data_IF_705473362575
#
_entry.id   IF_705473362575
#
_cell.length_a   1.000
_cell.length_b   1.000
_cell.length_c   1.000
_cell.angle_alpha   90.00
_cell.angle_beta   90.00
_cell.angle_gamma   90.00
#
_symmetry.space_group_name_H-M   'P 1'
#
loop_
_entity.id
_entity.type
_entity.pdbx_description
1 polymer ?
#
# COMPACT_ATOMS: atom_id res chain seq x y z
N UNK A 1 3.08 14.50 7.56
CA UNK A 1 3.35 13.78 7.90
C UNK A 1 4.00 14.02 9.15
N UNK A 2 3.66 12.91 10.53
CA UNK A 2 4.58 13.37 11.88
C UNK A 2 5.39 11.90 11.63
N UNK A 3 6.40 12.11 12.27
CA UNK A 3 7.35 11.24 12.71
C UNK A 3 7.70 10.12 11.89
N UNK A 4 7.31 9.21 10.97
CA UNK A 4 8.29 8.54 10.14
C UNK A 4 8.49 8.37 8.44
N UNK A 5 9.54 8.32 7.94
CA UNK A 5 10.35 8.35 6.79
C UNK A 5 9.14 8.67 5.60
N UNK A 6 9.43 8.75 4.42
CA UNK A 6 9.45 8.93 3.13
C UNK A 6 9.05 7.25 2.37
N UNK A 7 9.19 6.35 2.90
CA UNK A 7 8.90 4.95 2.12
C UNK A 7 7.45 4.63 2.45
N UNK A 8 7.12 3.35 1.63
CA UNK A 8 5.77 3.22 1.35
C UNK A 8 4.97 2.22 2.67
N UNK A 9 5.95 2.39 3.74
CA UNK A 9 5.70 1.97 4.79
C UNK A 9 5.84 2.10 6.15
N UNK A 10 6.17 3.14 5.97
CA UNK A 10 7.50 4.23 7.34
C UNK A 10 6.37 5.16 7.83
N UNK A 11 4.63 5.03 7.61
CA UNK A 11 4.03 5.99 7.94
C UNK A 11 4.06 4.83 9.69
N UNK A 12 3.68 5.64 10.84
CA UNK A 12 2.96 4.91 12.02
C UNK A 12 1.53 4.25 11.56
N UNK A 13 0.47 4.39 10.80
CA UNK A 13 -0.35 3.99 10.41
C UNK A 13 0.03 3.21 9.44
N UNK A 14 0.98 2.80 8.45
CA UNK A 14 1.07 1.71 7.69
C UNK A 14 1.49 0.47 8.39
N UNK A 15 3.17 1.10 9.53
CA UNK A 15 3.11 0.19 10.26
C UNK A 15 1.98 -0.87 12.10
N UNK A 16 1.19 -0.07 11.25
CA UNK A 16 0.16 -0.56 12.85
C UNK A 16 -0.56 -1.70 12.21
N UNK A 17 -0.93 -1.32 10.85
CA UNK A 17 -1.84 -1.96 9.61
C UNK A 17 -0.65 -3.22 9.75
N UNK A 18 0.60 -3.31 9.47
CA UNK A 18 1.68 -4.40 8.52
C UNK A 18 1.50 -5.28 9.95
N UNK A 19 1.26 -4.94 11.39
CA UNK A 19 1.13 -5.78 12.36
C UNK A 19 0.00 -6.27 12.58
N UNK A 20 -1.07 -5.83 12.27
CA UNK A 20 -2.00 -6.13 12.19
C UNK A 20 -2.62 -7.77 11.33
N UNK A 21 -1.75 -7.36 9.91
CA UNK A 21 -2.06 -7.96 9.32
C UNK A 21 -1.56 -9.29 9.20
N UNK A 22 0.01 -8.42 10.16
CA UNK A 22 1.09 -9.94 10.40
C UNK A 22 0.48 -11.05 11.56
N UNK A 23 -0.19 -10.73 12.27
CA UNK A 23 -1.48 -11.23 13.08
C UNK A 23 -2.32 -12.30 12.72
N UNK A 24 -2.20 -12.43 11.30
CA UNK A 24 -3.44 -12.68 10.48
C UNK A 24 -2.89 -14.25 10.04
N UNK A 25 -3.60 -15.20 9.97
CA UNK A 25 -3.63 -16.25 9.25
C UNK A 25 -3.37 -15.84 7.17
N UNK A 26 -2.83 -16.85 6.81
CA UNK A 26 -2.55 -16.54 5.09
C UNK A 26 -3.64 -16.14 4.37
N UNK A 27 -4.57 -16.63 5.08
CA UNK A 27 -5.99 -16.74 4.52
C UNK A 27 -6.66 -15.70 4.62
N UNK A 28 -6.86 -15.47 6.19
CA UNK A 28 -7.28 -14.14 6.61
C UNK A 28 -6.66 -12.69 6.05
N UNK A 29 -5.29 -12.83 5.90
CA UNK A 29 -4.44 -11.48 5.58
C UNK A 29 -4.71 -11.33 4.11
N UNK A 30 -4.87 -12.42 3.23
CA UNK A 30 -6.06 -12.08 1.69
C UNK A 30 -7.15 -11.26 1.79
N UNK A 31 -7.81 -12.01 2.77
CA UNK A 31 -9.41 -11.69 2.82
C UNK A 31 -9.79 -10.06 3.00
N UNK A 32 -8.42 -9.50 4.19
CA UNK A 32 -8.37 -8.23 4.71
C UNK A 32 -7.71 -6.84 3.60
N UNK A 33 -7.18 -7.38 2.99
CA UNK A 33 -5.98 -6.59 2.13
C UNK A 33 -7.11 -6.35 0.98
N UNK A 34 -7.68 -7.65 0.25
CA UNK A 34 -9.07 -7.97 -0.49
C UNK A 34 -10.35 -6.84 -0.62
N UNK A 35 -10.46 -7.07 0.81
CA UNK A 35 -11.89 -6.29 1.53
C UNK A 35 -11.47 -4.72 1.70
N UNK A 36 -10.44 -4.76 2.05
CA UNK A 36 -9.95 -3.21 2.52
C UNK A 36 -9.63 -2.21 0.86
N UNK A 37 -9.30 -2.67 0.03
CA UNK A 37 -8.97 -2.42 -1.46
C UNK A 37 -10.23 -2.65 -2.17
N UNK A 38 -11.26 -3.62 -2.29
CA UNK A 38 -12.26 -3.34 -2.62
C UNK A 38 -12.92 -2.05 -2.25
N UNK A 39 -13.28 -1.92 -1.16
CA UNK A 39 -13.87 -0.96 -0.39
C UNK A 39 -13.35 0.68 -0.31
N UNK A 40 -11.94 0.87 -0.90
CA UNK A 40 -11.45 1.94 -1.34
C UNK A 40 -12.07 2.38 -2.31
N UNK A 41 -12.25 1.10 -3.60
CA UNK A 41 -12.29 1.01 -4.72
C UNK A 41 -13.74 1.35 -5.20
N UNK A 42 -14.57 0.57 -4.18
CA UNK A 42 -15.84 0.86 -4.61
C UNK A 42 -16.30 2.17 -3.69
N UNK A 43 -15.53 2.87 -2.82
CA UNK A 43 -15.64 3.86 -2.40
C UNK A 43 -16.48 4.02 -0.91
N UNK A 44 -16.88 2.69 -0.59
CA UNK A 44 -17.53 2.20 0.29
C UNK A 44 -17.35 2.42 1.80
N UNK A 45 -15.40 2.98 2.12
CA UNK A 45 -14.93 3.23 2.62
C UNK A 45 -14.80 4.82 2.93
N UNK A 46 -14.80 5.37 4.33
CA UNK A 46 -14.41 6.44 4.31
C UNK A 46 -13.01 6.97 4.96
N UNK A 47 -12.49 8.08 3.75
CA UNK A 47 -11.06 8.16 3.81
C UNK A 47 -10.81 8.63 5.43
N UNK A 48 -9.90 9.09 5.99
CA UNK A 48 -9.23 9.36 7.25
C UNK A 48 -9.97 9.24 8.55
N UNK A 49 -11.38 8.26 8.20
CA UNK A 49 -11.98 7.39 9.37
C UNK A 49 -11.94 6.15 9.35
N UNK A 50 -11.90 5.68 8.43
CA UNK A 50 -12.21 4.17 8.23
C UNK A 50 -10.77 3.54 7.20
N UNK A 51 -10.53 4.29 6.49
CA UNK A 51 -8.72 4.06 5.71
C UNK A 51 -8.05 5.21 5.63
N UNK A 52 -6.80 5.59 5.91
CA UNK A 52 -6.03 6.22 5.78
C UNK A 52 -5.37 6.30 4.10
N UNK A 53 -4.84 7.32 3.59
CA UNK A 53 -4.58 7.13 2.24
C UNK A 53 -2.80 5.98 2.40
N UNK A 54 -2.16 6.12 3.56
CA UNK A 54 -0.84 6.03 4.15
C UNK A 54 -0.88 4.09 3.71
N UNK A 55 -1.90 3.81 4.94
CA UNK A 55 -2.79 2.75 4.56
C UNK A 55 -2.68 1.81 3.36
N UNK A 56 -3.60 2.97 2.54
CA UNK A 56 -4.24 2.26 0.80
C UNK A 56 -2.44 2.39 0.20
N UNK A 57 -1.70 3.08 0.35
CA UNK A 57 -0.24 2.81 0.04
C UNK A 57 0.58 2.04 -0.23
N UNK A 58 0.74 1.95 1.76
CA UNK A 58 1.26 0.59 2.44
C UNK A 58 0.36 -0.78 1.62
N UNK A 59 -0.97 -1.11 1.76
CA UNK A 59 -1.40 -2.49 0.94
C UNK A 59 -1.00 -2.60 -0.41
N UNK A 60 -1.15 -1.42 -1.03
CA UNK A 60 -0.37 -1.21 -2.42
C UNK A 60 0.93 -2.13 -2.62
N UNK A 61 1.90 -1.21 -1.45
CA UNK A 61 3.00 -2.05 -1.38
C UNK A 61 2.95 -3.24 -1.36
N UNK A 62 2.25 -3.48 -0.30
CA UNK A 62 2.66 -5.20 0.31
C UNK A 62 2.07 -6.22 -0.88
N UNK A 63 0.91 -5.95 -2.08
CA UNK A 63 0.55 -6.63 -2.77
C UNK A 63 1.44 -6.33 -3.87
N UNK A 64 2.37 -5.50 -4.03
CA UNK A 64 3.34 -5.14 -5.07
C UNK A 64 4.70 -6.35 -4.46
N UNK A 65 5.28 -6.19 -3.37
CA UNK A 65 6.53 -7.08 -2.87
C UNK A 65 5.35 -8.48 -2.90
N UNK A 66 4.98 -8.62 -2.79
CA UNK A 66 4.15 -10.03 -3.09
C UNK A 66 4.38 -10.80 -4.53
N UNK A 67 4.54 -9.79 -5.38
CA UNK A 67 4.68 -10.22 -6.85
C UNK A 67 6.39 -10.35 -7.37
N UNK A 68 6.37 -11.37 -8.02
CA UNK A 68 7.71 -11.67 -8.75
C UNK A 68 8.70 -10.66 -8.60
N UNK A 69 8.43 -8.92 -9.35
CA UNK A 69 9.57 -8.27 -9.52
C UNK A 69 9.31 -7.17 -8.54
N UNK A 70 8.55 -7.43 -6.82
CA UNK A 70 8.50 -6.88 -5.95
C UNK A 70 9.84 -6.97 -5.02
N UNK A 71 10.45 -7.92 -5.01
CA UNK A 71 11.72 -8.02 -4.56
C UNK A 71 12.55 -7.21 -3.53
N UNK A 72 12.39 -5.98 -4.70
CA UNK A 72 13.18 -4.67 -3.88
C UNK A 72 12.23 -4.19 -2.57
N UNK A 73 11.19 -4.36 -2.36
CA UNK A 73 9.67 -3.86 -1.44
C UNK A 73 9.89 -5.16 -0.68
N UNK A 74 10.06 -6.42 -0.82
CA UNK A 74 9.88 -7.68 -0.17
C UNK A 74 10.71 -7.29 1.78
N UNK A 75 12.26 -6.77 1.62
CA UNK A 75 12.66 -6.68 2.41
C UNK A 75 11.80 -5.66 3.39
N UNK A 76 11.17 -4.73 3.35
CA UNK A 76 10.10 -3.30 3.98
C UNK A 76 8.69 -4.10 4.50
N UNK A 77 8.16 -5.14 3.40
CA UNK A 77 7.07 -5.44 4.23
C UNK A 77 7.14 -6.16 5.63
N UNK A 78 7.26 -6.58 6.76
CA UNK A 78 7.06 -7.07 7.90
C UNK A 78 6.11 -8.27 7.44
N UNK A 79 5.30 -8.59 6.95
CA UNK A 79 4.25 -9.66 5.97
C UNK A 79 4.19 -9.65 4.83
N UNK A 80 3.37 -11.28 4.29
CA UNK A 80 3.59 -10.71 2.59
C UNK A 80 1.93 -11.71 2.25
N UNK A 81 2.33 -11.60 1.14
CA UNK A 81 0.63 -12.32 0.34
C UNK A 81 1.10 -13.38 -0.03
N UNK A 82 0.26 -14.86 -0.21
CA UNK A 82 0.81 -15.45 -1.14
C UNK A 82 0.56 -14.74 -2.63
N UNK A 83 1.17 -15.27 -3.67
CA UNK A 83 1.14 -14.60 -4.98
C UNK A 83 -0.32 -14.09 -5.17
N UNK A 84 -0.57 -13.00 -5.91
CA UNK A 84 -1.90 -12.20 -5.69
C UNK A 84 -2.38 -12.34 -6.92
N UNK A 85 -3.60 -12.72 -7.44
CA UNK A 85 -4.08 -12.84 -8.75
C UNK A 85 -4.89 -11.31 -8.88
N UNK A 86 -4.84 -11.73 -10.39
CA UNK A 86 -5.28 -10.64 -11.12
C UNK A 86 -5.69 -9.69 -10.85
N UNK A 87 -7.07 -9.74 -10.07
CA UNK A 87 -8.26 -8.57 -9.40
C UNK A 87 -7.99 -8.32 -8.68
N UNK A 88 -6.70 -8.87 -7.51
CA UNK A 88 -6.69 -8.41 -6.22
C UNK A 88 -5.48 -7.00 -7.11
N UNK A 89 -4.66 -7.41 -8.00
CA UNK A 89 -3.43 -6.39 -8.91
C UNK A 89 -4.34 -5.50 -9.10
N UNK A 90 -5.22 -5.60 -10.16
CA UNK A 90 -6.01 -4.64 -10.23
C UNK A 90 -6.59 -3.25 -9.32
N UNK A 91 -7.60 -4.49 -8.26
CA UNK A 91 -7.84 -3.15 -7.20
C UNK A 91 -6.69 -2.59 -6.60
N UNK A 92 -5.15 -3.09 -6.61
CA UNK A 92 -4.20 -2.09 -5.99
C UNK A 92 -3.97 -1.29 -6.66
N UNK A 93 -3.74 -1.04 -7.81
CA UNK A 93 -3.84 0.19 -8.52
C UNK A 93 -4.87 1.03 -9.07
N UNK A 94 -6.24 0.41 -8.48
CA UNK A 94 -6.85 1.53 -9.00
C UNK A 94 -7.01 2.27 -6.98
N UNK A 95 -6.75 1.73 -5.99
CA UNK A 95 -6.93 1.72 -4.91
C UNK A 95 -6.07 3.18 -4.64
N UNK A 96 -4.72 2.79 -5.41
CA UNK A 96 -3.20 3.30 -5.34
C UNK A 96 -3.57 5.17 -5.67
N UNK A 97 -3.82 4.66 -7.44
CA UNK A 97 -4.32 5.66 -7.89
C UNK A 97 -5.47 6.75 -6.96
N UNK A 98 -6.08 6.23 -6.25
CA UNK A 98 -6.84 7.43 -5.86
C UNK A 98 -6.41 7.50 -4.10
N UNK A 99 -5.88 7.11 -3.47
CA UNK A 99 -5.09 7.58 -2.55
C UNK A 99 -4.26 8.42 -2.55
N UNK A 100 -3.18 7.82 -4.24
CA UNK A 100 -1.86 8.56 -4.09
C UNK A 100 -1.77 10.09 -3.79
N UNK A 101 -2.96 11.21 -4.52
CA UNK A 101 -3.27 12.30 -4.66
C UNK A 101 -3.75 12.75 -2.84
N UNK A 102 -4.19 12.05 -2.44
CA UNK A 102 -4.17 12.55 -0.93
C UNK A 102 -3.02 12.60 -0.31
N UNK A 103 -2.39 11.34 -0.16
CA UNK A 103 -0.65 11.18 0.74
C UNK A 103 0.39 12.21 0.14
N UNK A 104 0.04 12.20 -1.41
CA UNK A 104 1.28 13.63 -1.71
C UNK A 104 0.83 15.14 -1.30
N UNK A 105 -0.30 15.12 -0.82
CA UNK A 105 -0.57 16.47 -0.34
C UNK A 105 -0.10 16.52 0.83
N UNK A 106 0.19 15.84 1.66
CA UNK A 106 0.27 15.36 3.17
C UNK A 106 2.06 15.79 3.59
N UNK A 107 2.64 16.15 2.16
CA UNK A 107 4.55 15.97 2.50
C UNK A 107 4.74 17.82 3.25
N UNK A 108 4.93 18.31 3.97
CA UNK A 108 5.56 19.30 4.15
C UNK A 108 6.73 19.73 2.92
N UNK A 109 7.45 19.12 3.19
CA UNK A 109 9.03 19.22 2.72
C UNK A 109 9.23 18.92 1.20
N UNK A 110 9.66 19.78 0.07
CA UNK A 110 9.67 19.62 -1.00
C UNK A 110 10.52 18.31 -1.46
N UNK A 111 12.00 18.05 -0.62
CA UNK A 111 12.80 16.92 -0.53
C UNK A 111 11.84 15.89 -0.96
N UNK A 112 11.17 15.58 0.47
CA UNK A 112 10.39 14.29 0.83
C UNK A 112 9.50 14.07 0.21
N UNK A 113 8.33 14.99 -0.16
CA UNK A 113 7.60 14.88 -1.61
C UNK A 113 7.92 14.15 -2.85
N UNK A 114 9.57 14.61 -2.95
CA UNK A 114 9.92 13.93 -4.34
C UNK A 114 10.76 12.59 -4.00
N UNK A 115 11.01 12.65 -2.99
CA UNK A 115 11.21 11.07 -2.55
C UNK A 115 10.32 9.94 -2.80
N UNK A 116 9.38 10.71 -1.78
CA UNK A 116 7.68 9.49 -1.88
C UNK A 116 7.28 9.57 -3.21
N UNK A 117 7.24 10.84 -4.04
CA UNK A 117 7.22 10.66 -5.77
C UNK A 117 7.67 9.45 -6.31
N UNK A 118 8.88 9.26 -6.47
CA UNK A 118 10.18 7.83 -7.22
C UNK A 118 9.45 6.76 -6.13
N UNK A 119 8.77 6.52 -5.07
CA UNK A 119 8.52 5.66 -4.10
C UNK A 119 7.05 5.16 -4.86
N UNK A 120 6.51 6.06 -5.26
CA UNK A 120 5.24 5.70 -5.70
C UNK A 120 5.40 5.34 -7.29
N UNK A 121 6.24 5.74 -8.23
CA UNK A 121 6.36 5.61 -9.33
C UNK A 121 7.00 4.51 -9.52
N UNK A 122 7.90 3.52 -8.40
CA UNK A 122 8.68 2.14 -8.64
C UNK A 122 7.22 1.28 -8.45
N UNK A 123 6.64 1.69 -7.35
CA UNK A 123 5.51 0.71 -6.69
C UNK A 123 4.57 0.38 -8.21
N UNK A 124 3.84 1.76 -8.68
CA UNK A 124 3.00 1.95 -9.75
C UNK A 124 3.90 0.76 -10.85
N UNK A 125 5.05 0.60 -11.19
CA UNK A 125 5.91 -0.33 -12.35
C UNK A 125 5.75 -1.48 -11.95
N UNK A 126 5.71 -1.88 -10.70
CA UNK A 126 5.67 -2.78 -10.06
C UNK A 126 4.59 -3.69 -10.10
N UNK A 127 3.76 -2.79 -9.88
CA UNK A 127 1.77 -3.12 -9.94
C UNK A 127 1.59 -3.85 -11.69
N UNK A 128 1.90 -2.61 -12.40
CA UNK A 128 1.69 -2.49 -13.61
C UNK A 128 2.19 -3.86 -14.92
N UNK A 129 3.30 -3.64 -14.81
CA UNK A 129 4.15 -4.98 -15.05
C UNK A 129 4.57 -6.15 -14.15
N UNK A 130 3.28 -6.53 -13.38
CA UNK A 130 3.36 -8.31 -12.76
C UNK A 130 4.14 -9.34 -13.70
N UNK A 131 5.17 -9.74 -13.58
CA UNK A 131 6.04 -10.77 -14.67
C UNK A 131 5.65 -12.00 -14.24
#
# INVERSE_FOLDING_TARGET
>A
MGTFGVGLFDSDGAQDLLDDLAALSSAERVLAVTSTLSGVVTGSLTWNREVFPDEVVALAGLVAASLPGGRSLKGKAKTSLPTPGPDLIGMAVEALALASDFWMRAWVHAADAAEARENLNDLRRVLLAPA
#
